data_IF_244750566406
#
_entry.id   IF_244750566406
#
_cell.length_a   1.000
_cell.length_b   1.000
_cell.length_c   1.000
_cell.angle_alpha   90.00
_cell.angle_beta   90.00
_cell.angle_gamma   90.00
#
_symmetry.space_group_name_H-M   'P 1'
#
loop_
_entity.id
_entity.type
_entity.pdbx_description
1 polymer ?
#
# COMPACT_ATOMS: atom_id res chain seq x y z
N UNK A 1 47.28 -4.84 -8.79
CA UNK A 1 46.46 -4.31 -9.54
C UNK A 1 45.45 -5.05 -10.05
N UNK A 2 45.26 -6.40 -10.45
CA UNK A 2 44.24 -7.35 -10.30
C UNK A 2 43.38 -6.75 -9.65
N UNK A 3 43.49 -7.09 -8.41
CA UNK A 3 42.51 -6.96 -7.11
C UNK A 3 41.65 -5.30 -7.55
N UNK A 4 42.45 -4.13 -7.67
CA UNK A 4 41.49 -3.05 -8.28
C UNK A 4 41.04 -3.21 -9.27
N UNK A 5 41.56 -3.77 -10.48
CA UNK A 5 40.36 -4.05 -12.16
C UNK A 5 39.12 -4.79 -10.71
N UNK A 6 39.02 -5.74 -10.40
CA UNK A 6 38.03 -6.37 -10.16
C UNK A 6 36.91 -5.73 -9.02
N UNK A 7 37.44 -5.18 -8.42
CA UNK A 7 36.84 -4.07 -7.38
C UNK A 7 36.16 -2.96 -8.53
N UNK A 8 36.82 -2.35 -9.58
CA UNK A 8 36.03 -1.64 -10.39
C UNK A 8 35.05 -1.99 -11.40
N UNK A 9 35.69 -3.22 -12.01
CA UNK A 9 34.82 -4.32 -12.71
C UNK A 9 33.48 -4.82 -12.32
N UNK A 10 33.08 -5.14 -10.80
CA UNK A 10 32.05 -5.51 -10.29
C UNK A 10 31.21 -3.95 -9.56
N UNK A 11 32.21 -3.00 -9.48
CA UNK A 11 31.32 -1.62 -9.39
C UNK A 11 30.64 -0.96 -10.70
N UNK A 12 31.31 -1.11 -11.74
CA UNK A 12 30.52 -0.87 -12.98
C UNK A 12 29.24 -1.66 -13.42
N UNK A 13 29.66 -3.06 -13.32
CA UNK A 13 28.40 -3.72 -13.07
C UNK A 13 27.13 -3.53 -12.29
N UNK A 14 27.46 -3.26 -11.54
CA UNK A 14 26.26 -2.62 -9.73
C UNK A 14 26.20 -1.29 -10.92
N UNK A 15 26.64 -0.60 -11.27
CA UNK A 15 26.33 1.12 -11.61
C UNK A 15 25.56 0.35 -13.14
N UNK A 16 25.87 -0.21 -13.86
CA UNK A 16 25.28 -0.21 -15.16
C UNK A 16 23.97 -1.56 -15.00
N UNK A 17 24.25 -2.26 -13.57
CA UNK A 17 22.89 -2.88 -13.27
C UNK A 17 21.26 -2.14 -12.37
N UNK A 18 22.25 -0.99 -11.84
CA UNK A 18 21.54 -0.17 -11.36
C UNK A 18 20.73 1.11 -12.30
N UNK A 19 21.31 1.19 -13.36
CA UNK A 19 20.35 2.16 -14.38
C UNK A 19 19.57 1.32 -15.15
N UNK A 20 19.39 0.43 -15.34
CA UNK A 20 18.24 -0.61 -15.87
C UNK A 20 17.38 -1.41 -15.09
N UNK A 21 17.23 -0.94 -13.45
CA UNK A 21 16.69 -1.46 -12.21
C UNK A 21 15.40 -0.04 -12.50
N UNK A 22 14.09 -0.24 -12.90
CA UNK A 22 12.86 0.56 -12.51
C UNK A 22 13.13 1.25 -11.97
N UNK A 23 12.73 0.69 -10.28
CA UNK A 23 12.64 0.77 -8.96
C UNK A 23 14.64 1.07 -8.58
N UNK A 24 14.45 2.27 -7.98
CA UNK A 24 15.74 2.18 -7.12
C UNK A 24 15.17 1.31 -5.64
N UNK A 25 16.64 0.59 -4.97
CA UNK A 25 16.76 0.36 -3.58
C UNK A 25 17.09 1.35 -2.40
N UNK A 26 16.72 1.40 -1.57
CA UNK A 26 16.81 2.65 -0.53
C UNK A 26 17.10 2.18 0.68
N UNK A 27 17.86 2.11 1.42
CA UNK A 27 18.03 2.12 2.48
C UNK A 27 17.98 3.00 3.47
N UNK A 28 17.13 2.57 4.82
CA UNK A 28 16.04 3.59 5.47
C UNK A 28 16.80 3.14 6.72
N UNK A 29 17.97 2.85 6.39
CA UNK A 29 19.31 2.98 8.24
C UNK A 29 18.68 2.24 9.35
N UNK A 30 17.38 1.93 9.17
CA UNK A 30 16.59 1.09 10.55
C UNK A 30 16.14 2.18 10.95
N UNK A 31 15.36 3.23 10.56
CA UNK A 31 14.84 4.97 11.24
C UNK A 31 15.78 5.42 11.98
N UNK A 32 17.58 4.89 12.03
CA UNK A 32 18.13 6.11 13.11
C UNK A 32 18.33 7.22 12.90
N UNK A 33 17.62 8.09 12.09
CA UNK A 33 17.75 9.23 11.58
C UNK A 33 17.25 9.62 10.60
N UNK A 34 17.53 10.97 10.00
CA UNK A 34 16.69 11.47 8.48
C UNK A 34 18.53 10.64 7.92
N UNK A 35 17.67 10.51 6.31
CA UNK A 35 18.77 9.98 5.29
C UNK A 35 19.67 10.80 4.35
N UNK A 36 20.59 10.42 4.47
CA UNK A 36 21.72 10.80 3.21
C UNK A 36 21.05 11.89 2.41
N UNK A 37 21.73 12.60 1.72
CA UNK A 37 21.42 13.41 0.79
C UNK A 37 21.00 12.45 -0.67
N UNK A 38 22.15 11.34 -0.72
CA UNK A 38 21.98 10.35 -1.70
C UNK A 38 20.63 9.53 -1.78
N UNK A 39 20.55 9.31 -0.69
CA UNK A 39 19.44 8.18 0.32
C UNK A 39 18.18 8.77 -0.56
N UNK A 40 18.08 10.07 -0.02
CA UNK A 40 16.45 10.61 -0.32
C UNK A 40 16.54 11.12 -1.82
N UNK A 41 17.81 11.25 -2.57
CA UNK A 41 17.55 11.82 -3.59
C UNK A 41 17.64 10.29 -4.52
N UNK A 42 17.75 9.62 -4.37
CA UNK A 42 17.47 8.14 -4.77
C UNK A 42 15.96 7.86 -4.71
N UNK A 43 15.39 8.31 -3.05
CA UNK A 43 14.00 7.87 -2.76
C UNK A 43 12.66 8.55 -4.11
N UNK A 44 13.30 10.27 -3.82
CA UNK A 44 12.41 10.78 -4.17
C UNK A 44 12.41 10.66 -6.25
N UNK A 45 13.33 10.69 -6.65
CA UNK A 45 13.54 10.46 -8.18
C UNK A 45 12.92 8.83 -8.50
N UNK A 46 13.64 8.05 -7.56
CA UNK A 46 12.32 6.84 -8.09
C UNK A 46 11.05 6.99 -7.92
N UNK A 47 10.27 7.62 -7.07
CA UNK A 47 8.71 7.73 -6.86
C UNK A 47 8.66 9.06 -8.27
N UNK A 48 9.02 9.57 -8.14
CA UNK A 48 8.58 11.24 -9.39
C UNK A 48 9.12 10.13 -10.47
N UNK A 49 10.03 9.17 -11.06
CA UNK A 49 9.84 8.42 -12.36
C UNK A 49 9.19 7.58 -12.58
N UNK A 50 8.69 6.86 -11.76
CA UNK A 50 7.48 5.46 -11.81
C UNK A 50 6.84 5.49 -10.56
N UNK A 51 6.31 6.37 -9.16
CA UNK A 51 5.65 6.42 -8.50
C UNK A 51 6.13 5.08 -7.56
N UNK A 52 6.93 4.61 -7.84
CA UNK A 52 6.98 3.20 -7.24
C UNK A 52 8.97 3.34 -6.39
N UNK A 53 9.32 2.86 -5.25
CA UNK A 53 10.93 2.53 -4.69
C UNK A 53 10.96 1.40 -4.11
N UNK A 54 12.02 1.12 -3.87
CA UNK A 54 12.08 -0.62 -3.02
C UNK A 54 13.20 -0.09 -1.75
N UNK A 55 12.45 -0.94 -0.67
CA UNK A 55 12.80 0.06 1.00
C UNK A 55 13.51 -1.08 1.09
N UNK A 56 14.93 -1.36 1.78
CA UNK A 56 15.50 -2.12 2.58
C UNK A 56 16.54 -1.27 4.18
N UNK A 57 16.31 -2.42 5.21
CA UNK A 57 16.87 -1.84 6.64
C UNK A 57 15.32 -0.96 6.73
N UNK A 58 14.45 -1.26 6.93
CA UNK A 58 13.06 -0.46 7.19
C UNK A 58 12.88 -0.95 8.60
N UNK A 59 13.67 -1.30 9.50
CA UNK A 59 13.27 -1.48 11.22
C UNK A 59 11.94 -2.58 11.17
N UNK A 60 10.87 -2.89 10.13
CA UNK A 60 9.98 -4.21 10.48
C UNK A 60 10.80 -5.40 10.06
N UNK A 61 10.47 -6.24 11.35
CA UNK A 61 10.54 -7.60 11.69
C UNK A 61 10.36 -8.77 10.78
N UNK A 62 11.46 -9.32 10.00
CA UNK A 62 10.77 -10.57 8.94
C UNK A 62 9.83 -11.60 9.53
N UNK A 63 10.79 -11.61 10.73
CA UNK A 63 9.67 -13.07 11.69
C UNK A 63 8.48 -12.72 11.75
N UNK A 64 8.01 -11.24 12.01
CA UNK A 64 6.64 -11.01 12.35
C UNK A 64 5.60 -10.99 10.69
N UNK A 65 6.25 -10.57 9.74
CA UNK A 65 5.96 -10.58 8.57
C UNK A 65 5.94 -12.42 7.92
N UNK A 66 6.34 -12.91 8.42
CA UNK A 66 6.41 -14.86 7.78
C UNK A 66 5.15 -15.10 8.67
N UNK A 67 5.23 -14.70 10.07
CA UNK A 67 4.31 -15.15 11.26
C UNK A 67 2.88 -14.55 10.51
N UNK A 68 2.92 -13.37 10.02
CA UNK A 68 1.19 -12.66 9.00
C UNK A 68 0.99 -13.82 8.52
N UNK A 69 1.90 -13.73 7.50
CA UNK A 69 1.31 -14.57 6.08
C UNK A 69 0.93 -16.11 6.41
N UNK A 70 1.97 -16.71 7.31
CA UNK A 70 1.34 -18.45 8.09
C UNK A 70 -0.01 -18.17 8.45
N UNK A 71 -0.18 -17.44 9.70
CA UNK A 71 -1.51 -17.16 10.39
C UNK A 71 -2.77 -16.60 9.32
N UNK A 72 -2.36 -15.55 8.12
CA UNK A 72 -3.54 -15.59 7.21
C UNK A 72 -3.72 -16.55 6.55
N UNK A 73 -3.13 -17.38 6.10
CA UNK A 73 -3.41 -18.87 5.89
C UNK A 73 -4.41 -19.55 5.65
N UNK A 74 -4.16 -19.56 7.57
CA UNK A 74 -4.90 -20.45 8.50
C UNK A 74 -6.36 -19.59 8.98
N UNK A 75 -6.33 -18.15 8.66
CA UNK A 75 -7.60 -17.69 9.06
C UNK A 75 -8.09 -17.48 7.76
N UNK A 76 -7.74 -17.76 6.57
CA UNK A 76 -8.53 -17.56 5.35
C UNK A 76 -9.27 -18.88 4.44
N UNK A 77 -8.44 -20.17 5.40
CA UNK A 77 -9.27 -21.24 5.28
C UNK A 77 -10.47 -21.79 6.02
N UNK A 78 -10.57 -20.80 7.35
CA UNK A 78 -12.24 -20.97 8.20
C UNK A 78 -13.11 -21.02 6.94
N UNK A 79 -14.20 -21.70 7.71
CA UNK A 79 -15.18 -21.80 6.66
C UNK A 79 -16.24 -20.41 6.74
N UNK A 80 -16.80 -20.20 5.31
CA UNK A 80 -17.22 -19.18 5.04
C UNK A 80 -18.41 -18.21 5.75
N UNK A 81 -19.07 -18.88 6.71
CA UNK A 81 -19.85 -18.30 7.58
C UNK A 81 -19.61 -17.87 9.03
N UNK A 82 -18.13 -18.02 9.42
CA UNK A 82 -17.38 -17.44 10.16
C UNK A 82 -16.80 -16.37 9.79
N UNK A 83 -16.36 -16.69 8.78
CA UNK A 83 -15.40 -15.05 8.40
C UNK A 83 -16.34 -13.92 7.92
N UNK A 84 -17.77 -14.45 7.14
CA UNK A 84 -18.98 -13.29 6.90
C UNK A 84 -19.26 -12.53 8.42
N UNK A 85 -19.18 -13.12 9.63
CA UNK A 85 -19.44 -12.77 10.61
C UNK A 85 -18.54 -11.38 11.15
N UNK A 86 -17.11 -11.53 10.86
CA UNK A 86 -16.82 -10.39 10.61
C UNK A 86 -16.83 -9.60 9.49
N UNK A 87 -17.73 -9.47 8.79
CA UNK A 87 -17.99 -8.33 7.79
C UNK A 87 -18.84 -7.16 7.74
N UNK A 88 -18.18 -6.22 7.37
CA UNK A 88 -19.06 -4.79 7.86
C UNK A 88 -19.38 -4.19 6.46
N UNK A 89 -20.58 -4.60 5.91
CA UNK A 89 -20.87 -3.88 4.58
C UNK A 89 -21.62 -2.58 5.03
N UNK A 90 -21.98 -2.13 5.73
CA UNK A 90 -22.38 -1.08 6.02
C UNK A 90 -21.30 0.50 6.74
N UNK A 91 -20.59 -0.33 6.73
CA UNK A 91 -19.08 0.78 6.49
C UNK A 91 -18.40 1.12 5.26
N UNK A 92 -18.67 0.44 3.86
CA UNK A 92 -18.26 -0.27 2.92
C UNK A 92 -17.02 -1.17 3.33
N UNK A 93 -16.78 -2.13 3.72
CA UNK A 93 -16.02 -2.72 4.27
C UNK A 93 -14.74 -2.00 4.52
N UNK A 94 -14.64 -0.78 5.86
CA UNK A 94 -13.69 -0.37 6.04
C UNK A 94 -13.03 -1.04 7.02
N UNK A 95 -13.46 -2.22 7.52
CA UNK A 95 -12.65 -3.04 8.21
C UNK A 95 -13.58 -4.71 8.47
N UNK A 96 -12.77 -5.45 9.23
CA UNK A 96 -13.30 -6.55 9.42
C UNK A 96 -12.88 -7.20 7.49
N UNK A 97 -13.69 -8.40 7.06
CA UNK A 97 -13.81 -9.30 5.93
C UNK A 97 -14.30 -8.65 5.17
N UNK A 98 -13.62 -9.08 3.38
CA UNK A 98 -14.10 -8.67 2.70
C UNK A 98 -14.22 -9.88 1.47
N UNK A 99 -15.13 -10.40 1.17
CA UNK A 99 -15.67 -11.79 0.66
C UNK A 99 -15.29 -11.83 -0.82
N UNK A 100 -14.52 -12.70 -1.70
CA UNK A 100 -14.14 -12.98 -3.16
C UNK A 100 -15.11 -12.19 -3.84
N UNK A 101 -14.72 -11.40 -4.70
CA UNK A 101 -15.25 -10.57 -5.74
C UNK A 101 -16.36 -9.24 -4.88
N UNK A 102 -16.11 -9.22 -4.03
CA UNK A 102 -16.56 -8.24 -3.06
C UNK A 102 -16.15 -6.98 -3.58
N UNK A 103 -14.47 -6.88 -3.95
CA UNK A 103 -14.34 -5.65 -4.96
C UNK A 103 -14.20 -5.32 -6.42
N UNK A 104 -14.19 -4.53 -7.31
CA UNK A 104 -14.21 -4.52 -8.48
C UNK A 104 -13.78 -3.39 -8.52
N UNK A 105 -12.37 -3.16 -10.17
CA UNK A 105 -12.07 -2.58 -10.42
C UNK A 105 -13.50 -1.78 -11.32
N UNK A 106 -13.16 -0.60 -11.89
CA UNK A 106 -14.15 0.48 -12.16
C UNK A 106 -14.32 -0.18 -13.89
N UNK A 107 -14.19 -0.49 -14.60
CA UNK A 107 -14.66 -1.01 -15.89
C UNK A 107 -14.59 -2.84 -15.71
N UNK A 108 -14.52 -3.24 -14.64
CA UNK A 108 -14.55 -5.10 -14.86
C UNK A 108 -15.80 -5.46 -14.68
N UNK A 109 -16.22 -6.79 -15.50
CA UNK A 109 -17.56 -7.21 -14.95
C UNK A 109 -17.13 -8.33 -14.17
N UNK A 110 -16.04 -8.63 -13.58
CA UNK A 110 -16.18 -9.75 -13.19
C UNK A 110 -14.97 -8.91 -11.52
N UNK A 111 -15.81 -9.37 -10.80
CA UNK A 111 -14.72 -9.11 -9.42
C UNK A 111 -13.28 -9.87 -9.56
N UNK A 112 -12.25 -8.94 -8.55
CA UNK A 112 -11.15 -9.11 -8.56
C UNK A 112 -11.32 -10.68 -8.07
N UNK A 113 -10.44 -11.71 -8.33
CA UNK A 113 -10.22 -12.68 -7.14
C UNK A 113 -9.28 -12.70 -6.44
N UNK A 114 -9.56 -12.36 -5.48
CA UNK A 114 -9.70 -12.13 -4.20
C UNK A 114 -10.48 -11.80 -2.96
N UNK A 115 -10.08 -12.28 -1.50
CA UNK A 115 -11.33 -12.07 -0.44
C UNK A 115 -9.30 -11.49 0.52
N UNK A 116 -9.92 -10.37 1.40
CA UNK A 116 -9.15 -9.55 2.31
C UNK A 116 -9.71 -9.01 3.58
N UNK A 117 -9.00 -8.75 4.48
CA UNK A 117 -9.12 -8.41 6.07
C UNK A 117 -8.27 -6.96 5.83
N UNK A 118 -9.44 -5.55 6.51
CA UNK A 118 -9.44 -4.90 6.37
C UNK A 118 -8.95 -4.65 8.35
N UNK A 119 -7.57 -4.25 8.31
CA UNK A 119 -7.02 -3.34 10.29
C UNK A 119 -7.13 -1.92 10.09
N UNK A 120 -7.60 -1.32 10.82
CA UNK A 120 -7.19 0.36 11.15
C UNK A 120 -6.92 0.34 12.57
N UNK A 121 -6.27 1.51 12.85
CA UNK A 121 -5.87 2.10 14.20
C UNK A 121 -7.27 1.58 14.95
N UNK A 122 -6.73 1.34 16.49
CA UNK A 122 -8.04 0.88 17.61
C UNK A 122 -8.44 2.36 17.83
N UNK A 123 -9.70 2.26 17.76
CA UNK A 123 -9.98 3.55 18.32
C UNK A 123 -11.55 2.77 19.62
N UNK A 124 -11.47 4.25 20.50
CA UNK A 124 -12.12 3.53 21.86
C UNK A 124 -13.60 3.80 21.23
N UNK A 125 -14.32 3.28 22.29
CA UNK A 125 -15.83 3.29 22.14
C UNK A 125 -16.23 5.05 22.37
N UNK A 126 -17.04 5.70 21.16
CA UNK A 126 -17.58 7.22 20.95
C UNK A 126 -16.29 8.33 20.44
N UNK A 127 -15.36 7.29 19.96
CA UNK A 127 -14.75 8.25 19.15
C UNK A 127 -15.30 8.15 17.11
N UNK A 128 -15.47 9.80 17.18
CA UNK A 128 -16.27 9.90 15.64
C UNK A 128 -15.41 9.14 14.59
N UNK A 129 -14.37 9.23 14.46
CA UNK A 129 -13.98 7.97 13.23
C UNK A 129 -14.12 6.74 13.12
N UNK A 130 -14.74 5.93 14.40
CA UNK A 130 -15.03 4.93 14.64
C UNK A 130 -16.60 5.00 14.28
N UNK A 131 -17.33 6.07 14.34
CA UNK A 131 -18.91 5.82 13.81
C UNK A 131 -18.83 5.95 11.95
N UNK A 132 -17.50 6.27 11.63
CA UNK A 132 -17.16 6.36 10.16
C UNK A 132 -16.56 5.01 9.44
N UNK A 133 -15.69 4.46 10.05
CA UNK A 133 -15.28 3.61 9.57
C UNK A 133 -15.05 1.98 10.51
N UNK A 134 -16.03 2.33 11.81
CA UNK A 134 -16.23 0.75 12.45
C UNK A 134 -15.65 0.74 13.32
N UNK A 135 -15.25 -0.96 14.38
CA UNK A 135 -14.26 -1.29 14.89
C UNK A 135 -13.76 -2.01 14.50
N UNK A 136 -12.36 -2.70 14.87
CA UNK A 136 -11.99 -3.90 13.91
C UNK A 136 -12.64 -5.08 14.14
N UNK A 137 -12.56 -6.10 13.30
CA UNK A 137 -13.72 -7.19 13.86
C UNK A 137 -12.66 -8.44 13.35
N UNK A 138 -12.49 -9.37 13.94
CA UNK A 138 -11.65 -10.60 14.34
C UNK A 138 -12.19 -11.82 14.62
N UNK A 139 -12.35 -12.50 14.10
CA UNK A 139 -12.71 -14.34 14.70
C UNK A 139 -12.06 -14.13 16.30
N UNK A 140 -12.95 -15.06 16.70
CA UNK A 140 -12.68 -15.70 18.75
C UNK A 140 -11.48 -16.24 18.25
N UNK A 141 -11.40 -17.29 17.10
CA UNK A 141 -10.70 -18.30 17.17
C UNK A 141 -9.26 -18.07 17.06
N UNK A 142 -8.84 -16.55 16.81
CA UNK A 142 -7.59 -16.43 16.31
C UNK A 142 -7.25 -14.79 16.92
N UNK A 143 -6.88 -14.97 18.35
CA UNK A 143 -7.09 -13.63 18.86
C UNK A 143 -4.98 -13.09 18.50
N UNK A 144 -4.23 -14.07 18.38
CA UNK A 144 -2.96 -14.50 17.80
C UNK A 144 -2.91 -13.42 16.56
N UNK A 145 -3.82 -13.62 15.47
CA UNK A 145 -3.99 -12.75 14.18
C UNK A 145 -3.99 -11.22 15.09
N UNK A 146 -4.96 -11.08 15.47
CA UNK A 146 -5.67 -9.35 16.21
C UNK A 146 -4.17 -9.02 16.66
N UNK A 147 -3.43 -9.39 17.71
CA UNK A 147 -2.14 -9.09 18.29
C UNK A 147 -1.14 -8.23 16.79
N UNK A 148 -0.55 -9.54 16.08
CA UNK A 148 0.73 -9.32 15.56
C UNK A 148 0.06 -8.41 14.27
N UNK A 149 -1.03 -8.07 13.78
CA UNK A 149 -1.86 -7.40 12.58
C UNK A 149 -1.53 -5.96 13.60
N UNK A 150 -2.27 -5.70 14.54
CA UNK A 150 -1.77 -4.72 15.36
C UNK A 150 -0.33 -4.15 15.77
N UNK A 151 0.46 -4.64 16.17
CA UNK A 151 1.96 -4.59 16.05
C UNK A 151 2.43 -4.27 14.57
N UNK A 152 2.07 -5.20 13.61
CA UNK A 152 2.82 -4.86 12.13
C UNK A 152 2.13 -3.44 12.12
N UNK A 153 0.40 -3.38 12.39
CA UNK A 153 0.08 -1.39 11.57
C UNK A 153 1.09 -0.68 11.97
N UNK A 154 1.47 -0.84 13.49
CA UNK A 154 1.94 0.04 14.54
C UNK A 154 3.63 0.34 13.62
N UNK A 155 4.30 -0.51 13.19
CA UNK A 155 5.59 -0.51 12.90
C UNK A 155 6.00 0.21 11.45
N UNK A 156 4.73 -0.91 10.24
CA UNK A 156 4.70 -0.07 9.18
C UNK A 156 4.41 1.70 8.99
N UNK A 157 3.57 2.22 9.76
CA UNK A 157 3.16 3.54 10.11
C UNK A 157 4.20 4.30 10.22
N UNK A 158 5.03 3.52 11.02
CA UNK A 158 6.33 4.17 11.62
C UNK A 158 7.34 5.01 10.34
N UNK A 159 7.54 3.21 9.62
CA UNK A 159 8.39 3.45 8.18
C UNK A 159 7.19 4.47 7.64
N UNK A 160 6.09 4.60 7.35
CA UNK A 160 5.25 5.32 6.29
C UNK A 160 5.64 7.17 6.60
N UNK A 161 5.37 7.10 7.60
CA UNK A 161 5.85 8.29 8.65
C UNK A 161 6.98 8.73 8.19
N UNK A 162 7.96 8.04 8.41
CA UNK A 162 9.64 8.46 7.95
C UNK A 162 9.48 8.55 6.48
N UNK A 163 8.97 7.74 5.93
CA UNK A 163 9.06 8.01 3.95
C UNK A 163 8.53 9.62 3.89
N UNK A 164 7.37 9.19 4.32
CA UNK A 164 6.53 10.93 4.63
C UNK A 164 7.51 12.29 4.46
N UNK A 165 8.38 11.94 5.79
CA UNK A 165 9.26 13.42 6.22
C UNK A 165 10.00 12.98 4.97
N UNK A 166 11.04 12.48 4.65
CA UNK A 166 11.99 12.30 4.14
C UNK A 166 11.63 12.76 2.12
N UNK A 167 10.30 12.35 1.94
CA UNK A 167 9.57 12.98 1.15
C UNK A 167 9.40 14.96 0.84
N UNK A 168 8.94 15.34 1.59
CA UNK A 168 8.45 16.45 2.58
C UNK A 168 10.14 17.09 1.81
N UNK A 169 11.07 16.52 2.52
CA UNK A 169 12.40 17.45 2.48
C UNK A 169 13.15 17.16 1.21
N UNK A 170 12.73 15.90 0.28
CA UNK A 170 13.05 15.89 -1.32
C UNK A 170 12.53 17.37 -2.04
N UNK A 171 11.01 17.00 -2.22
CA UNK A 171 10.14 17.81 -2.23
C UNK A 171 10.96 19.47 -2.61
N UNK A 172 11.60 19.69 -0.83
CA UNK A 172 12.15 20.98 -0.67
C UNK A 172 10.63 21.69 0.18
N UNK A 173 9.94 21.64 0.44
CA UNK A 173 9.04 22.01 1.02
C UNK A 173 8.53 22.59 2.30
N UNK A 174 8.37 24.20 2.64
CA UNK A 174 8.43 24.75 3.81
C UNK A 174 8.75 24.26 5.33
N UNK A 175 8.75 24.90 6.28
CA UNK A 175 8.82 24.07 7.52
C UNK A 175 7.28 24.11 7.64
N UNK A 176 6.52 24.66 7.36
CA UNK A 176 4.86 24.56 7.53
C UNK A 176 4.21 23.83 6.81
N UNK A 177 4.72 23.56 5.55
CA UNK A 177 4.38 22.64 4.47
C UNK A 177 4.57 21.15 5.15
N UNK A 178 6.04 20.75 5.42
CA UNK A 178 5.99 19.86 6.22
C UNK A 178 4.98 18.98 7.47
N UNK A 179 5.18 20.27 8.27
CA UNK A 179 4.11 20.46 9.49
C UNK A 179 2.66 20.07 8.98
N UNK A 180 2.24 20.76 7.90
CA UNK A 180 0.67 20.05 7.40
C UNK A 180 0.74 19.02 7.03
N UNK A 181 1.64 18.93 6.14
CA UNK A 181 1.89 16.94 5.92
C UNK A 181 1.98 15.73 6.57
N UNK A 182 2.67 16.18 7.64
CA UNK A 182 3.08 15.12 8.94
C UNK A 182 1.56 15.39 9.76
N UNK A 183 1.06 16.58 10.29
CA UNK A 183 -0.31 16.51 11.08
C UNK A 183 -1.28 15.85 10.63
N UNK A 184 -1.58 16.07 8.75
CA UNK A 184 -2.55 15.34 8.11
C UNK A 184 -2.13 13.59 7.86
N UNK A 185 -1.51 13.48 8.09
CA UNK A 185 -1.01 11.89 8.21
C UNK A 185 -0.81 10.98 9.30
N UNK A 186 -0.64 12.01 10.61
CA UNK A 186 -0.47 11.41 11.62
C UNK A 186 -1.84 11.24 12.35
N UNK A 187 -2.06 9.96 12.91
CA UNK A 187 -3.33 9.25 13.36
C UNK A 187 -4.55 9.84 12.41
N UNK A 188 -3.67 9.12 11.04
CA UNK A 188 -5.08 8.47 10.01
C UNK A 188 -5.41 7.94 10.12
N UNK A 189 -6.67 7.86 9.11
CA UNK A 189 -6.99 6.49 8.61
C UNK A 189 -6.83 5.48 8.00
N UNK A 190 -5.20 5.42 8.52
CA UNK A 190 -4.06 4.25 7.84
C UNK A 190 -5.31 3.03 8.08
N UNK A 191 -5.11 2.23 7.13
CA UNK A 191 -5.06 0.71 6.98
C UNK A 191 -4.15 -0.59 6.42
N UNK A 192 -4.09 -1.40 7.16
CA UNK A 192 -3.31 -2.44 7.26
C UNK A 192 -4.55 -3.70 6.38
N UNK A 193 -4.27 -3.88 5.12
CA UNK A 193 -4.76 -5.13 4.31
C UNK A 193 -4.28 -6.08 4.35
N UNK A 194 -4.89 -7.12 4.76
CA UNK A 194 -4.33 -9.10 4.57
C UNK A 194 -4.79 -9.50 3.55
N UNK A 195 -4.84 -10.00 2.52
CA UNK A 195 -4.92 -10.54 1.07
C UNK A 195 -4.87 -11.52 0.92
N UNK A 196 -5.89 -12.64 0.31
CA UNK A 196 -5.61 -14.27 -0.10
C UNK A 196 -6.20 -14.02 -1.24
N UNK A 197 -4.86 -14.53 -2.04
CA UNK A 197 -5.82 -14.84 -3.72
C UNK A 197 -5.40 -16.35 -3.95
N UNK A 198 -6.46 -16.76 -3.76
CA UNK A 198 -6.47 -18.57 -3.75
C UNK A 198 -6.25 -19.06 -4.96
N UNK A 199 -5.85 -20.41 -5.09
CA UNK A 199 -5.10 -21.47 -5.97
C UNK A 199 -6.53 -21.12 -7.48
N UNK A 200 -5.53 -21.18 -8.29
CA UNK A 200 -6.75 -20.50 -9.50
C UNK A 200 -7.00 -21.77 -10.39
N UNK A 201 -7.32 -22.83 -9.76
CA UNK A 201 -7.56 -24.24 -10.70
C UNK A 201 -9.02 -24.05 -11.73
N UNK A 202 -10.23 -23.14 -10.93
CA UNK A 202 -11.27 -23.00 -11.84
C UNK A 202 -11.70 -21.53 -11.56
N UNK A 203 -10.41 -21.13 -12.09
CA UNK A 203 -11.08 -19.40 -12.26
C UNK A 203 -11.95 -19.33 -13.69
N UNK A 204 -12.40 -18.04 -13.70
CA UNK A 204 -13.18 -17.85 -14.89
C UNK A 204 -12.33 -17.20 -15.74
N UNK A 205 -12.35 -16.97 -17.48
CA UNK A 205 -11.63 -16.93 -17.87
C UNK A 205 -11.17 -15.64 -18.19
N UNK A 206 -12.02 -14.64 -17.98
CA UNK A 206 -11.66 -12.80 -17.86
C UNK A 206 -11.03 -12.66 -16.17
N UNK A 207 -10.90 -13.43 -14.87
CA UNK A 207 -10.82 -12.89 -14.05
C UNK A 207 -9.15 -12.80 -13.74
N UNK A 208 -8.83 -11.79 -12.42
CA UNK A 208 -7.50 -11.45 -12.37
C UNK A 208 -7.47 -11.16 -11.11
N UNK A 209 -6.07 -11.55 -10.34
CA UNK A 209 -5.96 -11.28 -9.02
C UNK A 209 -6.61 -10.17 -8.85
N UNK A 210 -5.56 -8.60 -9.22
CA UNK A 210 -6.24 -7.91 -9.28
C UNK A 210 -5.95 -6.87 -10.18
N UNK A 211 -7.15 -6.10 -10.80
CA UNK A 211 -7.22 -5.15 -11.72
C UNK A 211 -6.17 -4.16 -11.91
N UNK A 212 -5.92 -3.69 -13.23
CA UNK A 212 -5.14 -2.44 -13.31
C UNK A 212 -5.98 -1.29 -12.38
N UNK A 213 -5.45 -0.70 -11.72
CA UNK A 213 -6.11 0.45 -10.55
C UNK A 213 -4.82 1.42 -9.74
N UNK A 214 -4.81 2.59 -9.38
CA UNK A 214 -4.18 3.16 -8.84
C UNK A 214 -4.36 3.18 -7.20
N UNK A 215 -3.51 3.29 -6.17
CA UNK A 215 -3.99 3.57 -4.76
C UNK A 215 -4.53 4.60 -4.20
N UNK A 216 -5.39 5.15 -3.73
CA UNK A 216 -6.18 6.39 -3.55
C UNK A 216 -5.78 6.94 -2.44
N UNK A 217 -4.21 6.92 -1.28
CA UNK A 217 -4.13 7.00 -0.02
C UNK A 217 -2.77 8.11 -0.95
N UNK A 218 -1.93 8.54 0.67
CA UNK A 218 -0.71 9.06 0.61
C UNK A 218 0.78 8.17 -0.31
N UNK A 219 0.58 7.09 0.29
CA UNK A 219 1.16 5.98 0.65
C UNK A 219 1.04 5.08 0.52
N UNK A 220 1.91 3.59 -0.02
CA UNK A 220 1.37 2.27 0.08
C UNK A 220 3.29 1.53 0.73
N UNK A 221 3.00 0.88 1.27
CA UNK A 221 3.75 0.30 1.89
C UNK A 221 3.20 -1.30 1.97
N UNK A 222 4.09 -2.36 0.96
CA UNK A 222 3.80 -3.52 0.32
C UNK A 222 4.62 -4.17 0.77
N UNK A 223 4.67 -4.88 1.98
CA UNK A 223 6.21 -5.93 2.31
C UNK A 223 5.98 -7.09 0.98
N UNK A 224 7.14 -7.54 1.09
CA UNK A 224 7.43 -8.46 -0.21
C UNK A 224 6.89 -9.77 0.01
N UNK A 225 5.46 -9.41 -1.05
CA UNK A 225 4.31 -11.03 -0.88
C UNK A 225 4.55 -12.27 -0.94
N UNK A 226 4.36 -13.14 -0.22
CA UNK A 226 4.45 -14.62 -0.63
C UNK A 226 5.07 -15.22 -2.20
N UNK A 227 4.45 -14.56 -3.08
CA UNK A 227 4.75 -15.06 -4.63
C UNK A 227 4.53 -13.84 -5.59
N UNK A 228 5.42 -14.25 -6.35
CA UNK A 228 5.28 -13.12 -7.67
C UNK A 228 4.20 -12.76 -8.05
N UNK A 229 3.98 -11.21 -8.81
CA UNK A 229 2.93 -10.99 -9.70
C UNK A 229 2.31 -9.46 -9.81
N UNK A 230 3.17 -8.86 -8.80
CA UNK A 230 3.41 -7.14 -9.57
C UNK A 230 3.43 -6.81 -10.49
N UNK A 231 2.95 -6.08 -11.17
CA UNK A 231 3.35 -5.27 -12.09
C UNK A 231 3.14 -3.50 -12.49
N UNK A 232 3.75 -2.79 -12.71
CA UNK A 232 3.44 -1.80 -12.79
C UNK A 232 3.77 -0.91 -14.28
N UNK A 233 2.45 -0.11 -14.62
CA UNK A 233 2.33 0.19 -15.92
C UNK A 233 3.11 1.84 -16.31
N UNK A 234 4.43 1.39 -17.29
CA UNK A 234 5.54 2.68 -16.95
C UNK A 234 4.75 4.07 -18.06
N UNK A 235 5.86 4.99 -17.82
CA UNK A 235 5.24 5.99 -18.41
C UNK A 235 5.27 5.56 -19.85
N UNK A 236 6.13 4.75 -20.58
CA UNK A 236 6.23 3.87 -21.87
C UNK A 236 5.16 3.41 -22.32
N UNK A 237 4.27 3.11 -21.67
CA UNK A 237 2.98 2.26 -22.22
C UNK A 237 3.51 1.32 -22.27
N UNK A 238 4.18 0.44 -21.20
CA UNK A 238 4.34 -0.90 -20.90
C UNK A 238 4.04 -1.38 -19.17
N UNK A 239 3.87 -3.00 -19.70
CA UNK A 239 3.18 -3.58 -18.22
C UNK A 239 5.14 -4.12 -17.63
N UNK A 240 5.55 -3.68 -16.35
CA UNK A 240 6.61 -4.47 -16.27
C UNK A 240 6.75 -5.20 -14.76
N UNK A 241 7.01 -5.82 -14.52
CA UNK A 241 6.87 -7.01 -12.95
C UNK A 241 7.88 -6.05 -12.57
N UNK A 242 7.28 -6.24 -11.06
CA UNK A 242 8.11 -5.63 -10.48
C UNK A 242 8.99 -6.95 -9.40
N UNK A 243 9.76 -6.83 -9.39
CA UNK A 243 11.03 -7.93 -8.51
C UNK A 243 11.80 -6.80 -7.30
N UNK A 244 11.80 -7.47 -6.43
CA UNK A 244 12.05 -6.81 -5.26
C UNK A 244 12.81 -7.92 -4.44
N UNK A 245 14.17 -7.25 -3.79
CA UNK A 245 14.45 -8.33 -2.53
C UNK A 245 13.51 -8.71 -1.81
N UNK A 246 13.65 -10.28 -1.42
CA UNK A 246 12.97 -10.75 0.13
C UNK A 246 13.38 -9.79 1.43
N UNK A 247 12.16 -10.13 1.89
CA UNK A 247 12.34 -8.73 3.05
C UNK A 247 12.18 -7.15 2.81
N UNK A 248 12.55 -7.26 1.66
CA UNK A 248 12.25 -5.61 1.46
C UNK A 248 10.43 -5.34 1.36
N UNK A 249 10.53 -3.99 1.98
CA UNK A 249 8.83 -3.31 1.19
C UNK A 249 9.35 -2.49 0.00
N UNK A 250 7.82 -2.53 -0.82
CA UNK A 250 7.56 -1.95 -1.41
C UNK A 250 7.01 -0.57 -1.22
N UNK A 251 7.20 0.61 -1.84
CA UNK A 251 6.69 1.86 -1.85
C UNK A 251 6.36 2.57 -2.38
N UNK A 252 4.50 2.86 -3.18
CA UNK A 252 4.06 3.46 -3.78
C UNK A 252 3.62 4.83 -3.53
N UNK A 253 3.38 5.95 -4.31
CA UNK A 253 2.61 7.01 -3.85
C UNK A 253 0.84 7.14 -4.65
N UNK A 254 -0.17 7.14 -4.22
CA UNK A 254 -1.69 7.31 -4.27
C UNK A 254 -2.05 8.71 -4.90
N UNK A 255 -3.34 8.82 -5.20
CA UNK A 255 -4.01 9.35 -5.67
C UNK A 255 -4.17 11.41 -4.66
N UNK A 256 -4.08 10.67 -3.47
CA UNK A 256 -3.81 12.36 -2.71
C UNK A 256 -2.66 12.51 -2.46
N UNK A 257 -1.48 11.75 -2.62
CA UNK A 257 -0.09 12.29 -2.42
C UNK A 257 0.11 12.72 -3.90
N UNK A 258 -0.54 12.43 -5.86
CA UNK A 258 -0.01 13.09 -6.32
C UNK A 258 -1.02 14.47 -6.26
N UNK A 259 -2.72 14.48 -5.93
CA UNK A 259 -3.41 16.05 -5.35
C UNK A 259 -2.61 16.85 -4.77
N UNK A 260 -1.73 16.12 -3.82
CA UNK A 260 -0.99 17.14 -2.81
C UNK A 260 -0.07 17.71 -3.45
N UNK A 261 0.69 17.17 -4.31
CA UNK A 261 2.35 17.27 -4.46
C UNK A 261 1.93 18.18 -6.76
N UNK A 262 0.89 18.33 -7.22
CA UNK A 262 0.57 18.39 -8.35
C UNK A 262 1.02 17.44 -9.46
N UNK A 263 1.16 16.47 -9.10
CA UNK A 263 1.54 15.46 -10.19
C UNK A 263 2.49 14.71 -9.64
N UNK A 264 3.80 15.69 -8.72
CA UNK A 264 4.74 15.74 -8.73
C UNK A 264 5.82 14.31 -8.50
N UNK A 265 4.53 13.31 -7.57
CA UNK A 265 5.04 12.41 -7.34
C UNK A 265 3.41 11.65 -7.45
N UNK A 266 3.69 11.18 -8.87
CA UNK A 266 2.43 10.30 -9.46
C UNK A 266 2.06 9.46 -8.54
N UNK A 267 0.16 9.16 -8.43
CA UNK A 267 -0.28 7.41 -8.40
C UNK A 267 0.04 6.62 -9.92
N UNK A 268 0.57 5.99 -9.12
CA UNK A 268 1.13 4.80 -10.96
C UNK A 268 -0.07 3.68 -11.25
N UNK A 269 -0.65 3.41 -11.64
CA UNK A 269 -1.48 1.86 -12.40
C UNK A 269 -0.56 1.31 -12.08
N UNK A 270 -1.20 -0.22 -11.56
CA UNK A 270 -0.34 -1.28 -11.04
C UNK A 270 -1.45 -2.32 -11.29
N UNK A 271 -1.17 -3.44 -11.22
CA UNK A 271 -1.99 -4.87 -11.03
C UNK A 271 -0.91 -6.11 -10.51
N UNK A 272 -1.92 -6.96 -10.38
CA UNK A 272 -1.41 -8.02 -9.82
C UNK A 272 -2.32 -9.12 -10.63
N UNK A 273 -1.21 -9.78 -11.88
CA UNK A 273 -1.07 -10.81 -12.81
C UNK A 273 -1.21 -12.14 -12.04
N UNK A 274 -1.74 -13.40 -12.68
CA UNK A 274 -2.05 -14.54 -12.49
C UNK A 274 -1.24 -15.16 -12.77
N UNK A 275 -0.40 -16.11 -12.10
CA UNK A 275 0.65 -17.24 -12.63
C UNK A 275 0.59 -18.05 -13.94
N UNK A 276 1.14 -17.93 -14.75
CA UNK A 276 0.89 -18.98 -15.70
C UNK A 276 1.08 -20.42 -15.53
N UNK A 277 1.30 -20.74 -14.02
CA UNK A 277 0.45 -22.13 -13.76
C UNK A 277 -0.44 -21.59 -12.31
N UNK A 278 -1.14 -22.65 -11.60
CA UNK A 278 -1.37 -23.13 -10.56
C UNK A 278 0.09 -22.75 -9.56
N UNK A 279 0.09 -21.64 -8.17
CA UNK A 279 1.28 -21.38 -7.57
C UNK A 279 0.78 -21.55 -6.31
N UNK A 280 -0.74 -22.52 -5.83
CA UNK A 280 -1.00 -22.73 -4.49
C UNK A 280 -1.50 -21.26 -3.92
N UNK A 281 -2.22 -20.68 -4.65
CA UNK A 281 -2.19 -19.08 -4.07
C UNK A 281 -1.31 -18.30 -3.37
N UNK A 282 -1.77 -17.11 -3.08
CA UNK A 282 -0.78 -15.77 -2.66
C UNK A 282 -1.15 -14.90 -1.12
N UNK A 283 -0.45 -14.46 -0.70
CA UNK A 283 -1.07 -13.68 0.52
C UNK A 283 0.05 -12.55 0.27
N UNK A 284 -0.64 -11.35 0.48
CA UNK A 284 -0.09 -9.95 0.45
C UNK A 284 -0.55 -9.20 1.62
N UNK A 285 0.07 -7.97 2.19
CA UNK A 285 0.19 -7.60 3.17
C UNK A 285 -0.04 -5.91 2.85
N UNK A 286 -0.41 -5.32 1.73
CA UNK A 286 -0.58 -3.74 1.83
C UNK A 286 -0.82 -2.88 3.00
N UNK A 287 -0.14 -1.59 3.74
CA UNK A 287 -0.30 -0.82 4.45
C UNK A 287 -0.77 0.57 3.30
N UNK A 288 -1.46 0.82 3.54
CA UNK A 288 -2.18 2.19 3.34
C UNK A 288 -2.29 3.40 4.32
N UNK A 289 -1.76 4.44 4.47
CA UNK A 289 -1.03 5.73 5.11
C UNK A 289 -2.20 6.61 4.57
N UNK A 290 -3.85 6.88 4.97
CA UNK A 290 -4.27 7.62 4.97
C UNK A 290 -4.15 9.02 5.51
N UNK A 291 -4.42 10.17 5.16
CA UNK A 291 -4.76 11.06 5.81
C UNK A 291 -5.72 10.92 6.97
N UNK A 292 -5.96 12.15 7.78
CA UNK A 292 -7.37 12.06 9.09
C UNK A 292 -8.28 12.33 7.85
N UNK A 293 -9.19 11.98 7.93
CA UNK A 293 -11.18 12.10 7.02
C UNK A 293 -11.46 13.73 7.09
N UNK A 294 -11.22 14.38 8.38
CA UNK A 294 -11.64 15.76 8.19
C UNK A 294 -10.17 16.68 7.68
N UNK A 295 -9.47 16.11 7.22
CA UNK A 295 -8.01 16.69 6.73
C UNK A 295 -8.33 17.55 5.42
N UNK A 296 -8.13 18.64 5.08
CA UNK A 296 -8.23 19.30 3.90
C UNK A 296 -7.30 19.28 2.93
N UNK A 297 -7.10 18.18 2.13
CA UNK A 297 -6.37 18.07 0.94
C UNK A 297 -6.34 19.47 0.31
N UNK A 298 -4.95 20.18 0.28
CA UNK A 298 -4.25 21.38 -0.56
C UNK A 298 -3.54 21.05 -0.98
N UNK A 299 -3.30 21.26 -2.55
CA UNK A 299 -1.85 21.27 -3.09
C UNK A 299 -1.08 21.92 -2.70
N UNK A 300 0.56 21.34 -1.98
CA UNK A 300 1.01 22.03 -1.80
C UNK A 300 2.21 22.58 -2.50
N UNK A 301 2.05 22.27 -3.92
CA UNK A 301 2.66 22.36 -5.23
C UNK A 301 1.87 22.66 -5.99
N UNK A 302 2.63 23.21 -7.19
CA UNK A 302 1.18 23.27 -8.16
C UNK A 302 0.22 24.15 -7.39
N UNK A 303 -1.09 24.21 -8.45
CA UNK A 303 -2.56 24.88 -8.62
C UNK A 303 -3.50 23.53 -8.48
N UNK A 304 -4.74 23.26 -7.60
CA UNK A 304 -5.58 22.55 -7.33
C UNK A 304 -6.47 22.90 -6.56
N UNK A 305 -7.81 22.60 -6.68
CA UNK A 305 -8.99 22.51 -5.27
C UNK A 305 -8.23 22.16 -4.31
N UNK A 306 -8.79 22.78 -3.03
CA UNK A 306 -8.84 21.59 -1.72
C UNK A 306 -10.13 21.04 -1.82
N UNK A 307 -9.66 19.90 -0.87
CA UNK A 307 -11.17 18.95 -0.74
C UNK A 307 -10.54 18.22 0.47
N UNK A 308 -12.04 17.82 1.49
CA UNK A 308 -11.71 17.12 2.42
C UNK A 308 -11.14 16.06 2.13
N UNK A 309 -10.25 14.88 2.98
CA UNK A 309 -9.41 13.61 2.79
C UNK A 309 -10.77 12.47 2.42
N UNK A 310 -11.71 12.91 3.67
CA UNK A 310 -13.24 11.79 3.36
C UNK A 310 -14.32 12.02 2.26
N UNK A 311 -14.48 13.03 1.84
CA UNK A 311 -15.32 12.96 0.33
C UNK A 311 -14.15 12.92 -0.96
N UNK A 312 -13.07 12.95 -0.99
CA UNK A 312 -12.18 12.19 -1.67
C UNK A 312 -12.23 11.04 -1.52
N UNK A 313 -11.87 10.43 -0.67
CA UNK A 313 -11.83 8.47 -0.66
C UNK A 313 -13.57 8.03 -1.03
N UNK A 314 -14.41 8.79 -0.62
CA UNK A 314 -15.96 8.69 -0.62
C UNK A 314 -16.18 8.45 -2.32
N UNK A 315 -15.85 9.42 -2.86
CA UNK A 315 -15.46 9.22 -4.43
C UNK A 315 -15.03 8.32 -5.21
N UNK A 316 -13.79 8.02 -4.57
CA UNK A 316 -13.01 6.66 -4.85
C UNK A 316 -13.95 5.42 -4.55
N UNK A 317 -14.36 5.70 -3.76
CA UNK A 317 -14.74 4.13 -2.89
C UNK A 317 -16.29 3.90 -3.88
N UNK A 318 -16.70 4.93 -4.47
CA UNK A 318 -17.91 4.83 -5.05
C UNK A 318 -17.59 4.88 -6.56
N UNK A 319 -16.77 5.33 -7.16
CA UNK A 319 -16.34 5.09 -8.40
C UNK A 319 -15.62 3.46 -8.55
N UNK A 320 -15.12 2.87 -7.44
CA UNK A 320 -14.72 1.39 -7.45
C UNK A 320 -15.93 0.22 -7.00
N UNK A 321 -16.98 0.90 -6.88
CA UNK A 321 -18.49 0.48 -6.67
C UNK A 321 -18.19 -0.59 -5.29
N UNK A 322 -17.69 0.04 -4.44
CA UNK A 322 -17.30 -0.57 -3.20
C UNK A 322 -18.35 0.66 -2.13
N UNK A 323 -19.14 1.49 -2.60
CA UNK A 323 -20.40 2.21 -2.08
C UNK A 323 -21.59 2.47 -2.87
N UNK A 324 -22.57 2.14 -2.50
CA UNK A 324 -23.64 2.51 -3.27
C UNK A 324 -24.49 3.43 -3.04
N UNK A 325 -24.61 4.31 -2.18
CA UNK A 325 -25.40 5.18 -1.49
C UNK A 325 -25.53 6.40 -2.42
N UNK A 326 -26.91 7.03 -2.85
CA UNK A 326 -27.35 8.00 -3.66
C UNK A 326 -27.00 9.38 -3.69
N UNK A 327 -25.68 9.61 -2.57
CA UNK A 327 -25.28 10.87 -2.16
C UNK A 327 -23.98 11.36 -3.27
N UNK A 328 -24.51 11.60 -4.34
CA UNK A 328 -23.25 12.35 -5.38
C UNK A 328 -22.93 13.76 -4.63
N UNK A 329 -21.39 13.56 -3.97
CA UNK A 329 -20.90 15.01 -3.38
C UNK A 329 -21.11 15.88 -4.94
N UNK A 330 -22.10 16.70 -4.71
CA UNK A 330 -22.22 17.78 -5.39
C UNK A 330 -20.76 18.86 -5.34
#
# INVERSE_FOLDING_TARGET
MERFILESNIRVEREEQDKNTLLATVDLQGLQGPLSREARTALGESIERCGFVNLVNHAVELESLQALQERAVELFQLPAAEKLRCAAPETGFQRGYTPMGGERARDQRVGDLKEFWHIGRERPVGHPERALTGANLFPESHSDFRQLTLQLFEMLEQVALFVLRELAEYLSLSIDEQHYLSRIAEDGNSVLRVIHYPPQQDRPADGIRAAAHEDINLLTLLPTASKPGLEIFTRGGEWVPVNAPHGSLICDTGDMMALLTGGRLPATTHRVVNPPQDDGGRISSPFFLHPRPEAILRPLLGAGEARSAHDFLRERLWENGLITDGSHPH
#
